data_IF_225488700623
#
_entry.id   IF_225488700623
#
_cell.length_a   1.000
_cell.length_b   1.000
_cell.length_c   1.000
_cell.angle_alpha   90.00
_cell.angle_beta   90.00
_cell.angle_gamma   90.00
#
_symmetry.space_group_name_H-M   'P 1'
#
loop_
_entity.id
_entity.type
_entity.pdbx_description
1 polymer ?
#
# COMPACT_ATOMS: atom_id res chain seq x y z
N UNK A 1 -3.91 4.20 -17.86
CA UNK A 1 -5.35 4.16 -17.53
C UNK A 1 -5.26 2.75 -17.37
N UNK A 2 -5.96 2.25 -15.65
CA UNK A 2 -6.35 1.18 -15.50
C UNK A 2 -7.46 1.12 -16.00
N UNK A 3 -7.39 -0.16 -16.97
CA UNK A 3 -8.58 -1.21 -16.64
C UNK A 3 -9.29 -1.22 -15.74
N UNK A 4 -10.98 -0.56 -15.06
CA UNK A 4 -11.78 -0.97 -14.34
C UNK A 4 -11.99 -2.36 -14.07
N UNK A 5 -11.97 -3.33 -13.02
CA UNK A 5 -12.30 -4.29 -13.05
C UNK A 5 -13.82 -4.31 -12.66
N UNK A 6 -14.37 -5.16 -13.04
CA UNK A 6 -15.72 -6.18 -13.53
C UNK A 6 -15.97 -6.42 -12.15
N UNK A 7 -17.11 -6.19 -11.74
CA UNK A 7 -17.73 -7.18 -10.55
C UNK A 7 -17.11 -8.67 -10.13
N UNK A 8 -17.21 -8.91 -11.63
CA UNK A 8 -16.98 -10.40 -11.88
C UNK A 8 -15.58 -10.60 -11.46
N UNK A 9 -14.79 -9.95 -12.16
CA UNK A 9 -13.61 -10.39 -12.18
C UNK A 9 -12.82 -9.46 -10.65
N UNK A 10 -13.21 -8.81 -10.19
CA UNK A 10 -13.05 -8.16 -8.80
C UNK A 10 -13.22 -10.36 -7.66
N UNK A 11 -14.70 -10.24 -7.83
CA UNK A 11 -14.92 -11.69 -6.79
C UNK A 11 -14.22 -12.65 -7.64
N UNK A 12 -13.94 -12.86 -8.75
CA UNK A 12 -12.69 -13.86 -8.93
C UNK A 12 -11.50 -13.83 -8.19
N UNK A 13 -10.41 -12.59 -8.30
CA UNK A 13 -9.41 -12.43 -7.50
C UNK A 13 -9.79 -12.59 -5.89
N UNK A 14 -10.74 -12.59 -5.36
CA UNK A 14 -10.96 -12.71 -3.99
C UNK A 14 -11.26 -14.19 -3.79
N UNK A 15 -11.92 -14.89 -4.63
CA UNK A 15 -12.14 -16.36 -4.45
C UNK A 15 -10.61 -16.73 -4.64
N UNK A 16 -10.26 -16.57 -5.79
CA UNK A 16 -8.60 -16.78 -5.74
C UNK A 16 -7.81 -16.64 -4.24
N UNK A 17 -7.45 -15.74 -3.52
CA UNK A 17 -7.29 -15.69 -2.43
C UNK A 17 -7.47 -16.42 -1.29
N UNK A 18 -8.86 -16.36 -1.02
CA UNK A 18 -9.33 -16.78 0.17
C UNK A 18 -9.18 -18.65 -0.29
N UNK A 19 -8.85 -18.93 -1.92
CA UNK A 19 -8.98 -20.64 -1.89
C UNK A 19 -7.26 -20.72 -1.64
N UNK A 20 -6.28 -20.31 -1.94
CA UNK A 20 -4.87 -19.74 -1.63
C UNK A 20 -4.46 -20.00 -0.02
N UNK A 21 -5.42 -19.28 0.88
CA UNK A 21 -5.50 -19.22 2.13
C UNK A 21 -5.80 -20.39 2.83
N UNK A 22 -6.80 -20.94 2.12
CA UNK A 22 -7.40 -22.47 2.56
C UNK A 22 -6.55 -23.37 2.49
N UNK A 23 -5.52 -23.15 1.31
CA UNK A 23 -4.96 -24.46 0.93
C UNK A 23 -3.56 -24.26 1.97
N UNK A 24 -3.29 -23.41 2.39
CA UNK A 24 -2.22 -23.16 3.23
C UNK A 24 -2.07 -24.02 4.36
N UNK A 25 -3.93 -23.53 4.88
CA UNK A 25 -4.25 -24.12 5.95
C UNK A 25 -4.36 -25.70 5.88
N UNK A 26 -4.71 -26.12 4.98
CA UNK A 26 -4.77 -27.45 4.69
C UNK A 26 -3.72 -28.06 4.10
N UNK A 27 -2.92 -27.81 3.81
CA UNK A 27 -1.64 -28.09 4.13
C UNK A 27 -1.01 -28.16 5.05
N UNK A 28 -0.96 -27.11 6.17
CA UNK A 28 -0.36 -27.65 7.19
C UNK A 28 -0.85 -28.39 8.34
N UNK A 29 -2.50 -28.36 7.85
CA UNK A 29 -3.08 -29.52 9.01
C UNK A 29 -3.12 -31.02 8.30
N UNK A 30 -2.57 -31.28 6.85
CA UNK A 30 -2.19 -32.75 6.09
C UNK A 30 -0.96 -33.45 7.13
N UNK A 31 -0.36 -32.18 7.56
CA UNK A 31 1.38 -32.33 7.92
C UNK A 31 1.60 -32.44 9.81
N UNK A 32 0.24 -31.73 10.54
CA UNK A 32 0.11 -32.14 11.96
C UNK A 32 0.42 -30.66 12.05
N UNK A 33 0.80 -29.77 11.63
CA UNK A 33 1.61 -28.57 12.02
C UNK A 33 0.68 -27.56 12.60
N UNK A 34 -0.15 -28.22 14.22
CA UNK A 34 -0.96 -26.86 14.49
C UNK A 34 -1.12 -25.59 14.95
N UNK A 35 0.37 -25.30 15.24
CA UNK A 35 1.21 -24.17 15.69
C UNK A 35 0.98 -23.02 14.66
N UNK A 36 1.18 -23.55 13.61
CA UNK A 36 1.28 -22.91 12.30
C UNK A 36 0.05 -22.46 11.58
N UNK A 37 -0.95 -23.45 11.54
CA UNK A 37 -2.37 -22.75 11.54
C UNK A 37 -2.70 -21.85 12.65
N UNK A 38 -2.77 -22.13 13.51
CA UNK A 38 -2.90 -20.96 14.15
C UNK A 38 -2.39 -19.37 13.86
N UNK A 39 -1.00 -19.36 13.50
CA UNK A 39 -0.36 -18.31 13.23
C UNK A 39 -1.05 -17.98 12.04
N UNK A 40 -1.32 -18.89 10.75
CA UNK A 40 -2.13 -18.69 9.68
C UNK A 40 -3.31 -18.10 9.70
N UNK A 41 -3.95 -18.21 10.77
CA UNK A 41 -5.36 -17.91 11.06
C UNK A 41 -5.57 -16.19 11.88
N UNK A 42 -4.39 -16.38 12.43
CA UNK A 42 -4.20 -14.83 13.20
C UNK A 42 -3.84 -14.08 12.42
N UNK A 43 -3.11 -14.27 11.41
CA UNK A 43 -2.64 -13.58 10.29
C UNK A 43 -3.66 -12.80 9.10
N UNK A 44 -4.28 -14.07 8.65
CA UNK A 44 -5.64 -13.33 8.06
C UNK A 44 -6.98 -12.63 9.06
N UNK A 45 -7.03 -12.81 10.08
CA UNK A 45 -7.86 -12.17 10.83
C UNK A 45 -7.24 -10.67 10.64
N UNK A 46 -6.11 -10.50 10.85
CA UNK A 46 -5.38 -9.41 11.15
C UNK A 46 -5.72 -8.72 9.68
N UNK A 47 -5.33 -9.00 8.26
CA UNK A 47 -5.35 -8.83 7.58
C UNK A 47 -6.72 -8.52 7.15
N UNK A 48 -7.90 -8.59 7.21
CA UNK A 48 -8.99 -8.52 7.16
C UNK A 48 -9.71 -7.20 8.44
N UNK A 49 -9.46 -7.38 9.60
CA UNK A 49 -9.09 -5.98 10.36
C UNK A 49 -8.35 -4.32 9.18
N UNK A 50 -6.96 -4.81 8.87
CA UNK A 50 -6.31 -3.84 8.05
C UNK A 50 -7.55 -3.66 7.07
N UNK A 51 -7.74 -4.39 6.30
CA UNK A 51 -8.65 -3.93 5.17
C UNK A 51 -9.70 -3.39 5.38
N UNK A 52 -10.34 -3.68 6.68
CA UNK A 52 -11.81 -2.93 7.34
C UNK A 52 -11.25 -1.33 7.90
N UNK A 53 -10.01 -0.97 8.67
CA UNK A 53 -9.36 -0.26 8.17
C UNK A 53 -9.38 0.98 7.70
N UNK A 54 -8.64 0.43 6.75
CA UNK A 54 -8.31 1.29 5.37
C UNK A 54 -9.92 1.51 4.42
N UNK A 55 -11.10 0.87 4.41
CA UNK A 55 -12.31 1.19 3.88
C UNK A 55 -12.46 2.27 5.30
N UNK A 56 -12.60 2.24 6.31
CA UNK A 56 -12.96 3.23 7.27
C UNK A 56 -11.82 4.27 7.30
N UNK A 57 -11.38 4.10 6.67
CA UNK A 57 -10.55 5.76 6.13
C UNK A 57 -11.48 6.74 5.05
N UNK A 58 -12.56 5.99 4.50
CA UNK A 58 -13.29 6.80 3.47
C UNK A 58 -12.47 7.49 2.02
N UNK A 59 -11.90 6.71 1.75
CA UNK A 59 -10.81 7.12 0.32
C UNK A 59 -11.22 6.44 -0.49
N UNK A 60 -11.76 6.09 -1.13
CA UNK A 60 -12.28 4.88 -1.76
C UNK A 60 -11.50 4.58 -2.80
N UNK A 61 -10.97 5.58 -3.62
CA UNK A 61 -9.79 5.48 -4.64
C UNK A 61 -8.49 5.24 -4.39
N UNK A 62 -7.96 5.53 -3.37
CA UNK A 62 -6.68 5.05 -2.81
C UNK A 62 -6.66 3.86 -2.09
N UNK A 63 -8.03 3.41 -1.53
CA UNK A 63 -8.04 2.07 -0.70
C UNK A 63 -8.45 1.12 -1.91
N UNK A 64 -9.39 1.59 -3.02
CA UNK A 64 -9.31 0.44 -4.40
C UNK A 64 -8.38 0.63 -4.99
N UNK A 65 -7.03 1.10 -4.69
CA UNK A 65 -6.03 1.31 -5.77
C UNK A 65 -5.03 -0.02 -4.70
N UNK A 66 -4.99 0.29 -3.57
CA UNK A 66 -4.31 -1.01 -2.69
C UNK A 66 -4.87 -1.64 -2.66
N UNK A 67 -6.22 -2.60 -2.44
CA UNK A 67 -6.55 -3.62 -2.54
C UNK A 67 -6.57 -4.30 -3.92
N UNK A 68 -6.36 -3.90 -4.52
CA UNK A 68 -6.40 -3.96 -6.10
C UNK A 68 -4.85 -4.43 -7.06
N UNK A 69 -3.74 -3.78 -6.47
CA UNK A 69 -2.35 -3.57 -7.14
C UNK A 69 -1.81 -4.75 -7.22
N UNK A 70 -2.05 -5.84 -5.99
CA UNK A 70 -1.69 -7.33 -6.77
C UNK A 70 -2.16 -8.45 -7.25
N UNK A 71 -3.42 -7.71 -7.97
CA UNK A 71 -4.33 -8.65 -8.44
C UNK A 71 -3.64 -8.72 -9.81
N UNK A 72 -2.92 -7.96 -10.74
CA UNK A 72 -2.23 -7.96 -11.75
C UNK A 72 -0.46 -8.25 -11.31
N UNK A 73 0.01 -8.53 -12.43
CA UNK A 73 1.90 -9.04 -11.91
C UNK A 73 2.02 -7.72 -12.11
N UNK A 74 2.79 -7.33 -10.82
CA UNK A 74 3.88 -5.69 -10.44
C UNK A 74 4.90 -6.21 -10.48
N UNK A 75 5.91 -5.32 -10.73
CA UNK A 75 7.25 -5.42 -10.48
C UNK A 75 7.69 -5.62 -9.30
N UNK A 76 6.99 -4.95 -8.25
CA UNK A 76 7.22 -4.98 -7.00
C UNK A 76 5.72 -5.25 -5.87
N UNK A 77 5.63 -6.61 -4.67
CA UNK A 77 4.97 -6.66 -3.92
C UNK A 77 4.18 -5.38 -2.88
N UNK A 78 2.75 -5.23 -2.86
CA UNK A 78 2.54 -4.20 -1.94
C UNK A 78 1.60 -5.10 -0.56
N UNK A 79 2.77 -4.22 0.93
CA UNK A 79 2.27 -4.40 2.12
C UNK A 79 1.22 -2.92 2.39
N UNK A 80 0.29 -3.12 3.11
CA UNK A 80 -0.31 -1.90 3.73
C UNK A 80 -0.74 -2.32 5.45
N UNK A 81 -0.48 -1.16 5.85
CA UNK A 81 -1.00 -0.79 7.55
C UNK A 81 -1.63 0.41 8.00
N UNK A 82 -2.75 0.11 8.85
CA UNK A 82 -3.12 1.08 9.12
C UNK A 82 -2.80 1.31 10.20
N UNK A 83 -2.84 2.29 11.34
CA UNK A 83 -2.02 2.60 11.98
C UNK A 83 -2.56 3.84 12.92
N UNK A 84 -3.22 4.16 14.42
CA UNK A 84 -3.95 4.86 15.52
C UNK A 84 -5.30 5.10 15.12
N UNK A 85 -5.70 6.65 15.09
CA UNK A 85 -7.18 6.85 15.29
C UNK A 85 -8.04 7.14 13.83
N UNK A 86 -8.98 5.62 13.33
CA UNK A 86 -9.18 6.13 12.26
C UNK A 86 -10.43 7.47 12.26
N UNK A 87 -10.91 8.73 11.35
CA UNK A 87 -11.83 9.08 10.99
C UNK A 87 -11.50 9.48 9.27
N UNK A 88 -12.65 10.32 9.37
CA UNK A 88 -12.55 10.17 7.57
C UNK A 88 -11.78 10.95 7.30
N UNK A 89 -11.14 10.98 6.52
CA UNK A 89 -10.30 11.46 5.24
C UNK A 89 -9.94 11.13 3.91
N UNK A 90 -11.38 11.56 3.65
CA UNK A 90 -12.58 11.59 2.31
C UNK A 90 -11.95 12.91 1.28
N UNK A 91 -11.69 13.98 2.07
CA UNK A 91 -10.66 15.40 1.45
C UNK A 91 -9.33 14.97 1.11
N UNK A 92 -8.90 13.99 1.38
CA UNK A 92 -7.35 13.30 0.67
C UNK A 92 -7.39 12.76 -0.40
N UNK A 93 -8.37 11.53 -0.44
CA UNK A 93 -8.54 10.32 -1.37
C UNK A 93 -8.19 10.86 -2.72
N UNK A 94 -8.76 11.49 -3.22
CA UNK A 94 -8.03 11.74 -4.91
C UNK A 94 -6.52 12.56 -5.17
N UNK A 95 -5.99 13.09 -3.73
CA UNK A 95 -5.01 13.87 -3.56
C UNK A 95 -3.48 12.40 -3.69
N UNK A 96 -4.21 11.89 -2.42
CA UNK A 96 -3.14 11.04 -2.15
C UNK A 96 -3.24 9.83 -3.32
N UNK A 97 -4.38 9.22 -3.75
CA UNK A 97 -4.60 8.13 -5.02
C UNK A 97 -3.51 8.89 -6.17
N UNK A 98 -3.52 10.05 -6.31
CA UNK A 98 -2.98 10.78 -7.76
C UNK A 98 -1.76 10.13 -7.45
N UNK A 99 -1.07 10.84 -6.24
CA UNK A 99 0.62 10.77 -5.94
C UNK A 99 0.83 9.30 -6.09
N UNK A 100 0.37 8.29 -5.16
CA UNK A 100 0.70 7.16 -5.14
C UNK A 100 1.12 6.66 -6.40
N UNK A 101 -0.19 6.69 -7.34
CA UNK A 101 0.27 6.28 -8.70
C UNK A 101 1.29 7.07 -9.13
N UNK A 102 1.63 8.11 -9.57
CA UNK A 102 2.66 8.82 -9.61
C UNK A 102 4.36 8.49 -9.48
N UNK A 103 4.17 8.44 -7.99
CA UNK A 103 5.41 7.69 -7.20
C UNK A 103 5.78 6.08 -7.72
N UNK A 104 4.70 5.01 -7.26
CA UNK A 104 4.71 3.56 -7.69
C UNK A 104 5.09 3.81 -9.39
N UNK A 105 4.47 4.67 -10.40
CA UNK A 105 4.93 4.69 -11.91
C UNK A 105 6.52 4.58 -11.88
N UNK A 106 7.02 5.82 -11.43
CA UNK A 106 8.49 5.97 -11.28
C UNK A 106 8.99 4.89 -10.66
N UNK A 107 8.85 4.69 -9.27
CA UNK A 107 9.54 3.77 -8.84
C UNK A 107 9.33 2.11 -9.91
N UNK A 108 8.64 1.60 -10.10
CA UNK A 108 8.48 0.76 -11.02
C UNK A 108 9.28 0.81 -12.28
N UNK A 109 9.53 1.61 -12.98
CA UNK A 109 10.51 1.89 -13.88
C UNK A 109 12.27 2.08 -13.53
N UNK A 110 12.33 2.18 -12.31
CA UNK A 110 13.37 1.70 -11.41
C UNK A 110 13.64 0.73 -10.60
N UNK A 111 13.27 -0.13 -11.31
CA UNK A 111 13.11 -1.31 -10.28
C UNK A 111 14.44 -2.51 -10.95
N UNK A 112 14.99 -3.45 -10.30
CA UNK A 112 15.68 -4.78 -10.90
C UNK A 112 14.23 -5.47 -11.01
N UNK A 113 14.30 -6.17 -12.01
CA UNK A 113 12.92 -7.06 -11.88
C UNK A 113 13.08 -8.54 -11.36
N UNK A 114 15.05 -8.51 -11.45
CA UNK A 114 15.67 -9.75 -11.68
C UNK A 114 15.32 -10.57 -9.54
N UNK A 115 15.16 -9.34 -8.91
CA UNK A 115 15.00 -9.35 -7.69
C UNK A 115 13.32 -9.46 -7.28
N UNK A 116 13.06 -9.63 -5.90
CA UNK A 116 12.34 -9.86 -5.24
C UNK A 116 11.81 -8.03 -4.82
N UNK A 117 11.29 -7.16 -5.06
CA UNK A 117 10.76 -5.81 -4.67
C UNK A 117 9.67 -5.75 -3.99
N UNK A 118 10.13 -5.08 -3.05
CA UNK A 118 8.22 -4.96 -1.77
C UNK A 118 8.53 -3.30 -1.38
N UNK A 119 7.05 -2.86 -1.19
CA UNK A 119 6.71 -1.91 -0.90
C UNK A 119 5.15 -1.81 0.33
N UNK A 120 5.91 -1.27 1.60
CA UNK A 120 4.85 -1.16 2.58
C UNK A 120 4.58 0.11 2.57
N UNK A 121 2.98 0.27 2.57
CA UNK A 121 2.40 1.29 3.00
C UNK A 121 1.62 1.56 4.06
N UNK A 122 2.48 2.34 4.94
CA UNK A 122 2.08 2.50 6.35
C UNK A 122 1.21 3.83 6.62
N UNK A 123 -0.14 3.89 6.51
CA UNK A 123 -1.14 4.95 7.19
C UNK A 123 -1.32 5.59 8.20
N UNK A 124 -0.54 6.58 8.98
CA UNK A 124 -0.50 6.72 10.37
C UNK A 124 -1.31 7.52 10.93
N UNK A 125 -2.88 7.70 11.08
CA UNK A 125 -3.70 8.62 11.72
C UNK A 125 -3.76 9.18 13.20
N UNK A 126 -3.31 10.82 12.97
CA UNK A 126 -3.63 11.19 14.48
C UNK A 126 -5.96 11.42 14.41
N UNK A 127 -5.29 12.26 15.78
CA UNK A 127 -6.72 12.81 15.43
C UNK A 127 -7.65 13.45 14.57
N UNK A 128 -6.67 14.07 13.72
CA UNK A 128 -7.46 14.92 12.68
C UNK A 128 -6.81 15.19 11.72
N UNK A 129 -5.12 14.35 11.28
CA UNK A 129 -4.88 14.40 10.16
C UNK A 129 -3.94 12.87 10.13
N UNK A 130 -3.77 12.48 8.73
CA UNK A 130 -2.70 11.62 8.35
C UNK A 130 -1.32 11.52 7.98
N UNK A 131 -0.13 10.71 7.94
CA UNK A 131 0.72 10.71 7.18
C UNK A 131 0.60 9.46 6.36
N UNK A 132 1.34 9.21 5.46
CA UNK A 132 1.52 7.99 4.58
C UNK A 132 3.24 7.69 4.22
N UNK A 133 3.10 6.75 4.77
CA UNK A 133 4.79 6.17 4.56
C UNK A 133 4.90 4.86 3.78
N UNK A 134 5.78 5.29 2.80
CA UNK A 134 6.06 4.43 1.83
C UNK A 134 7.84 3.44 1.64
N UNK A 135 7.34 2.44 2.19
CA UNK A 135 8.55 2.18 2.52
C UNK A 135 9.17 0.81 1.43
N UNK A 136 9.88 0.60 0.74
CA UNK A 136 10.37 0.04 -0.37
C UNK A 136 11.94 -0.59 0.17
N UNK A 137 11.75 -1.78 -0.61
CA UNK A 137 12.70 -2.94 0.12
C UNK A 137 12.95 -3.48 -1.60
N UNK A 138 14.30 -3.88 -2.14
CA UNK A 138 14.15 -4.64 -3.33
C UNK A 138 15.70 -3.97 -3.40
N UNK A 139 15.66 -4.00 -5.43
CA UNK A 139 16.99 -3.01 -5.49
C UNK A 139 16.91 -1.92 -7.01
N UNK A 140 16.98 -1.06 -6.89
CA UNK A 140 16.92 0.23 -7.88
C UNK A 140 17.85 0.09 -9.12
N UNK A 141 17.50 -0.02 -10.25
CA UNK A 141 18.36 0.03 -11.46
C UNK A 141 18.73 1.98 -11.79
N UNK A 142 17.68 2.78 -11.66
CA UNK A 142 18.33 4.40 -11.35
C UNK A 142 17.77 4.90 -10.22
N UNK A 143 18.68 5.02 -9.15
CA UNK A 143 18.02 5.81 -8.38
C UNK A 143 18.30 7.07 -8.65
N UNK A 144 18.78 8.06 -9.76
CA UNK A 144 18.73 9.47 -10.13
C UNK A 144 17.61 9.83 -10.64
N UNK A 145 17.18 9.22 -11.09
CA UNK A 145 15.69 9.42 -11.61
C UNK A 145 14.50 9.84 -10.60
N UNK A 146 14.41 8.75 -9.84
CA UNK A 146 13.55 8.76 -8.50
C UNK A 146 13.83 9.65 -7.42
N UNK A 147 14.89 9.91 -7.27
CA UNK A 147 15.78 11.25 -6.27
C UNK A 147 15.43 12.26 -6.98
N UNK A 148 15.51 12.81 -8.36
CA UNK A 148 15.36 13.67 -8.83
C UNK A 148 13.77 13.97 -9.12
N UNK A 149 12.63 13.14 -9.47
CA UNK A 149 11.18 13.22 -9.00
C UNK A 149 10.94 13.62 -7.32
N UNK A 150 11.77 12.83 -6.48
CA UNK A 150 10.92 13.21 -5.37
C UNK A 150 11.73 14.68 -4.95
N UNK A 151 12.81 15.17 -5.57
CA UNK A 151 12.87 16.81 -4.85
C UNK A 151 11.86 17.83 -4.99
N UNK A 152 11.51 17.01 -6.38
CA UNK A 152 10.38 18.02 -7.07
C UNK A 152 8.77 17.78 -6.83
N UNK A 153 8.48 17.12 -5.71
CA UNK A 153 7.19 16.75 -5.40
C UNK A 153 6.57 17.68 -4.26
N UNK A 154 7.08 18.42 -3.37
CA UNK A 154 6.88 19.48 -2.54
C UNK A 154 6.40 20.39 -2.93
N UNK A 155 4.53 20.50 -2.27
CA UNK A 155 4.01 21.87 -3.34
C UNK A 155 3.50 22.25 -1.98
N UNK A 156 2.28 23.60 -2.21
CA UNK A 156 0.72 24.00 -1.21
C UNK A 156 0.46 23.15 -0.41
N UNK A 157 -0.01 21.87 -0.67
CA UNK A 157 -1.39 21.24 -0.58
C UNK A 157 -0.49 19.66 -0.06
N UNK A 158 0.78 19.46 0.15
CA UNK A 158 1.88 18.36 0.79
C UNK A 158 3.48 19.13 0.88
N UNK A 159 3.65 18.33 1.74
CA UNK A 159 5.01 17.53 1.87
C UNK A 159 5.67 16.81 1.88
N UNK A 160 6.81 16.30 1.19
CA UNK A 160 7.48 15.08 1.50
C UNK A 160 8.68 14.98 2.14
N UNK A 161 9.21 14.07 2.91
CA UNK A 161 10.42 13.89 3.13
C UNK A 161 10.97 12.59 2.87
N UNK A 162 12.44 12.40 1.87
CA UNK A 162 12.54 11.14 1.91
C UNK A 162 13.93 10.64 1.99
N UNK A 163 14.23 9.60 1.72
CA UNK A 163 15.44 8.82 1.83
C UNK A 163 15.45 7.96 0.76
N UNK A 164 16.59 8.23 -0.06
CA UNK A 164 16.54 6.84 -1.66
C UNK A 164 18.40 6.31 -1.20
N UNK A 165 18.54 5.17 -1.45
CA UNK A 165 19.88 4.16 -1.30
C UNK A 165 19.23 3.16 -2.60
N UNK A 166 20.54 2.49 -3.12
CA UNK A 166 20.20 1.41 -4.08
C UNK A 166 19.14 0.17 -3.61
N UNK A 167 18.66 -0.13 -2.47
CA UNK A 167 18.39 -1.64 -2.06
C UNK A 167 16.58 -0.63 -1.06
N UNK A 168 16.73 0.55 -0.39
CA UNK A 168 15.92 1.27 0.32
C UNK A 168 15.64 2.52 -0.38
N UNK A 169 13.76 2.44 -0.43
CA UNK A 169 13.89 4.07 -0.16
C UNK A 169 12.92 3.90 1.05
N UNK A 170 12.74 5.57 1.85
CA UNK A 170 11.74 5.57 2.61
C UNK A 170 11.05 7.17 2.41
N UNK A 171 9.49 7.28 1.80
CA UNK A 171 8.97 8.49 1.86
C UNK A 171 8.08 8.95 2.56
N UNK A 172 8.12 10.12 3.50
CA UNK A 172 6.81 10.35 3.88
C UNK A 172 6.20 11.32 3.24
N UNK A 173 5.01 11.34 3.22
CA UNK A 173 4.39 12.22 2.24
C UNK A 173 3.50 12.66 3.70
N UNK A 174 3.28 14.30 3.93
CA UNK A 174 2.58 14.57 5.10
C UNK A 174 1.14 16.06 4.27
N UNK A 175 -0.15 15.45 4.25
CA UNK A 175 -0.57 16.92 3.54
C UNK A 175 -0.49 18.21 4.44
N UNK A 176 -0.54 19.23 3.99
CA UNK A 176 -0.86 20.26 4.79
C UNK A 176 -1.98 20.74 4.95
N UNK A 177 -2.25 21.10 6.18
CA UNK A 177 -3.59 21.49 6.28
C UNK A 177 -3.48 22.96 6.26
N UNK A 178 -4.41 23.37 5.64
CA UNK A 178 -5.05 25.03 5.23
C UNK A 178 -5.39 25.33 6.92
N UNK A 179 -4.83 25.68 7.82
CA UNK A 179 -5.71 26.10 8.91
C UNK A 179 -6.86 27.20 8.59
N UNK A 180 -7.93 26.59 9.13
CA UNK A 180 -9.43 27.03 8.92
C UNK A 180 -9.18 28.07 10.04
N UNK A 181 -8.87 29.30 9.38
CA UNK A 181 -9.10 30.46 10.54
C UNK A 181 -10.84 30.27 10.56
N UNK A 182 -10.92 30.33 11.99
CA UNK A 182 -12.15 30.30 12.47
C UNK A 182 -12.64 31.54 12.61
#
# INVERSE_FOLDING_TARGET
MNEKWTIIDALRHSRHDWLNRMQMVKGNLSLGKVEEIHRLIDRFVQEARQESNLIGLSMPLFSEWILTYNWKQQPCLLEYEVLGKLHNLSHLDETVCIWTNQFFSILQHSLDVYVENYVCITIECDAENARFFFDFRGKLTSVEELQNWLANQNNKWYSISYTVRDEEVSVILQPIEKSVVK
#
